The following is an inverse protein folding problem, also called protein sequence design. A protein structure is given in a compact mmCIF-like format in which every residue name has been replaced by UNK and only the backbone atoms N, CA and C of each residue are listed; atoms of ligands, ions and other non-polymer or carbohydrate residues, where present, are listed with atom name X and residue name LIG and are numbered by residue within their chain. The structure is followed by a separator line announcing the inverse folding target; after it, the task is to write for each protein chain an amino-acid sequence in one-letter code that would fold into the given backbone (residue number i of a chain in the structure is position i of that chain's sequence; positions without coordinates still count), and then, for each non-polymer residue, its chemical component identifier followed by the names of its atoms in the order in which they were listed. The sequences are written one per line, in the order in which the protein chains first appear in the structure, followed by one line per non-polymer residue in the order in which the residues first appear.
data_IF_278095086969
#
_entry.id   IF_278095086969
#
_cell.length_a   1.000
_cell.length_b   1.000
_cell.length_c   1.000
_cell.angle_alpha   90.00
_cell.angle_beta   90.00
_cell.angle_gamma   90.00
#
_symmetry.space_group_name_H-M   'P 1'
#
loop_
_entity.id
_entity.type
_entity.pdbx_description
1 polymer ?
#
# COMPACT_ATOMS: atom_id res chain seq x y z
N UNK A 1 -17.23 92.40 19.19
CA UNK A 1 -16.79 91.68 17.99
C UNK A 1 -16.59 90.53 17.23
N UNK A 2 -17.55 90.47 16.08
CA UNK A 2 -18.06 89.17 15.61
C UNK A 2 -17.32 88.47 15.24
N UNK A 3 -17.82 86.75 15.58
CA UNK A 3 -17.52 85.84 15.44
C UNK A 3 -18.45 85.48 14.35
N UNK A 4 -17.96 84.50 13.17
CA UNK A 4 -18.97 84.42 12.19
C UNK A 4 -19.23 82.58 12.10
N UNK A 5 -19.93 81.88 12.24
CA UNK A 5 -20.06 80.76 11.63
C UNK A 5 -19.92 80.36 10.36
N UNK A 6 -19.03 79.16 10.50
CA UNK A 6 -19.41 78.30 9.50
C UNK A 6 -19.60 76.76 9.44
N UNK A 7 -20.30 76.87 8.49
CA UNK A 7 -21.19 75.19 8.77
C UNK A 7 -20.57 74.39 8.00
N UNK A 8 -20.08 73.04 7.88
CA UNK A 8 -19.36 72.44 7.09
C UNK A 8 -20.94 70.94 7.33
N UNK A 9 -20.73 70.39 6.17
CA UNK A 9 -21.48 70.03 5.81
C UNK A 9 -20.85 68.49 5.93
N UNK A 10 -21.90 67.66 6.43
CA UNK A 10 -21.66 66.16 6.65
C UNK A 10 -21.49 65.60 5.22
N UNK A 11 -20.48 64.37 5.21
CA UNK A 11 -20.04 63.68 3.84
C UNK A 11 -20.85 62.17 4.68
N UNK A 12 -21.74 61.52 4.17
CA UNK A 12 -22.01 60.16 4.50
C UNK A 12 -20.83 59.21 3.83
N UNK A 13 -19.75 58.38 4.47
CA UNK A 13 -18.80 58.15 3.75
C UNK A 13 -20.03 56.50 3.79
N UNK A 14 -20.65 55.62 2.52
CA UNK A 14 -20.89 54.79 2.62
C UNK A 14 -19.58 53.51 2.44
N UNK A 15 -19.87 52.66 3.67
CA UNK A 15 -18.97 51.61 3.85
C UNK A 15 -19.58 50.53 3.20
N UNK A 16 -19.02 50.20 1.47
CA UNK A 16 -19.62 49.24 1.05
C UNK A 16 -18.69 48.02 2.16
N UNK A 17 -19.32 47.08 2.45
CA UNK A 17 -18.76 46.06 3.56
C UNK A 17 -18.94 44.84 2.15
N UNK A 18 -17.99 44.59 1.82
CA UNK A 18 -17.67 43.48 0.94
C UNK A 18 -17.31 42.87 1.57
N UNK A 19 -18.82 41.58 1.55
CA UNK A 19 -19.00 40.05 2.05
C UNK A 19 -18.41 39.12 1.15
N UNK A 20 -16.71 38.73 1.94
CA UNK A 20 -15.77 37.57 1.38
C UNK A 20 -16.84 36.56 1.61
N UNK A 21 -17.46 36.06 0.69
CA UNK A 21 -17.77 34.62 0.65
C UNK A 21 -16.48 33.70 0.49
N UNK A 22 -15.92 33.46 1.28
CA UNK A 22 -15.36 32.18 1.15
C UNK A 22 -15.97 31.04 0.90
N UNK A 23 -16.07 30.77 -0.46
CA UNK A 23 -17.09 29.34 -0.59
C UNK A 23 -16.27 28.82 -0.63
N UNK A 24 -16.84 27.85 1.00
CA UNK A 24 -16.66 26.37 1.11
C UNK A 24 -16.61 25.79 -0.02
N UNK A 25 -15.69 25.47 -1.15
CA UNK A 25 -15.35 24.13 -1.95
C UNK A 25 -16.36 23.06 -1.36
N UNK A 26 -17.41 22.60 -1.65
CA UNK A 26 -18.18 22.01 -1.47
C UNK A 26 -17.72 20.87 -2.34
N UNK A 27 -17.16 19.92 -1.86
CA UNK A 27 -16.74 18.82 -3.03
C UNK A 27 -17.32 18.01 -3.56
N UNK A 28 -17.22 18.39 -4.61
CA UNK A 28 -17.95 17.71 -5.83
C UNK A 28 -18.37 16.72 -5.71
N UNK A 29 -20.10 16.07 -5.64
CA UNK A 29 -20.30 15.03 -5.57
C UNK A 29 -19.74 13.91 -6.37
N UNK A 30 -19.75 12.31 -6.52
CA UNK A 30 -18.93 11.35 -7.13
C UNK A 30 -19.81 12.05 -8.53
N UNK A 31 -18.70 11.79 -9.70
CA UNK A 31 -19.21 11.73 -11.07
C UNK A 31 -20.35 11.30 -11.29
N UNK A 32 -21.10 11.89 -12.19
CA UNK A 32 -22.37 11.01 -12.83
C UNK A 32 -22.13 10.28 -14.51
N UNK A 33 -21.19 10.48 -15.09
CA UNK A 33 -20.99 10.07 -16.48
C UNK A 33 -19.65 10.10 -16.95
N UNK A 34 -19.01 9.18 -17.70
CA UNK A 34 -18.08 8.96 -18.32
C UNK A 34 -17.90 10.08 -20.09
N UNK A 35 -17.21 11.23 -20.06
CA UNK A 35 -17.16 11.88 -21.30
C UNK A 35 -16.04 11.38 -22.21
N UNK A 36 -15.58 12.78 -23.20
CA UNK A 36 -14.72 12.20 -24.07
C UNK A 36 -13.10 11.82 -23.15
N UNK A 37 -13.08 11.23 -23.70
CA UNK A 37 -11.41 10.91 -22.86
C UNK A 37 -10.39 11.77 -23.08
N UNK A 38 -9.36 12.38 -22.01
CA UNK A 38 -8.70 13.27 -22.35
C UNK A 38 -7.36 13.17 -22.71
N UNK A 39 -7.02 11.27 -22.69
CA UNK A 39 -5.90 11.33 -23.93
C UNK A 39 -4.59 10.84 -22.83
N UNK A 40 -4.94 10.98 -21.84
CA UNK A 40 -3.50 10.57 -20.92
C UNK A 40 -4.64 10.37 -19.63
N UNK A 41 -3.70 9.32 -19.02
CA UNK A 41 -4.08 9.67 -17.29
C UNK A 41 -2.64 9.03 -16.81
N UNK A 42 -2.30 9.73 -15.59
CA UNK A 42 -1.32 9.52 -14.92
C UNK A 42 -1.44 8.65 -13.45
N UNK A 43 -0.44 7.82 -13.24
CA UNK A 43 -1.07 6.84 -12.08
C UNK A 43 0.54 6.74 -11.08
N UNK A 44 0.24 6.76 -9.87
CA UNK A 44 1.54 6.48 -9.25
C UNK A 44 1.10 4.98 -8.61
N UNK A 45 2.36 4.10 -8.67
CA UNK A 45 2.19 3.06 -8.51
C UNK A 45 3.08 2.08 -8.24
N UNK A 46 2.97 1.02 -6.85
CA UNK A 46 4.02 0.05 -6.97
C UNK A 46 4.64 -0.50 -7.53
N UNK A 47 5.97 -1.03 -8.07
CA UNK A 47 6.99 -1.64 -8.49
C UNK A 47 6.49 -2.55 -9.20
N UNK A 48 6.03 -3.28 -10.31
CA UNK A 48 5.15 -4.10 -11.19
C UNK A 48 3.93 -4.21 -10.89
N UNK A 49 3.26 -2.89 -10.64
CA UNK A 49 2.08 -3.16 -11.04
C UNK A 49 1.32 -2.67 -12.04
N UNK A 50 2.17 -1.44 -13.00
CA UNK A 50 1.79 -1.50 -14.27
C UNK A 50 2.73 -2.01 -15.67
N UNK A 51 2.50 -3.29 -16.18
CA UNK A 51 3.47 -3.27 -17.13
C UNK A 51 2.86 -3.72 -18.47
N UNK A 52 4.34 -3.37 -19.27
CA UNK A 52 4.05 -3.07 -20.33
C UNK A 52 4.92 -3.67 -21.77
N UNK A 53 5.21 -5.15 -20.82
CA UNK A 53 6.18 -5.53 -21.97
C UNK A 53 7.71 -5.50 -21.35
N UNK A 54 8.11 -4.37 -20.81
CA UNK A 54 9.49 -4.40 -20.63
C UNK A 54 10.51 -4.99 -19.90
N UNK A 55 9.66 -5.52 -18.52
CA UNK A 55 10.60 -6.93 -18.34
C UNK A 55 10.49 -8.08 -18.65
N UNK A 56 9.19 -8.86 -19.01
CA UNK A 56 8.98 -9.65 -20.20
C UNK A 56 8.08 -9.68 -21.18
N UNK A 57 7.94 -9.72 -21.92
CA UNK A 57 6.70 -9.41 -23.08
C UNK A 57 5.18 -10.33 -22.81
N UNK A 58 5.33 -11.19 -22.39
CA UNK A 58 4.47 -11.77 -21.31
C UNK A 58 3.26 -10.74 -20.95
N UNK A 59 3.82 -10.31 -19.85
CA UNK A 59 2.99 -8.92 -19.07
C UNK A 59 2.98 -7.74 -19.89
N UNK A 60 2.13 -7.52 -20.72
CA UNK A 60 1.59 -6.09 -20.80
C UNK A 60 -0.18 -5.86 -21.18
N UNK A 61 -0.36 -5.31 -20.36
CA UNK A 61 -1.80 -4.41 -19.87
C UNK A 61 -2.16 -3.31 -19.79
N UNK A 62 -1.07 -2.43 -20.64
CA UNK A 62 -1.00 -0.96 -20.93
C UNK A 62 -1.31 -0.85 -22.51
N UNK A 63 -0.34 -1.25 -23.57
CA UNK A 63 -0.48 -1.54 -24.52
C UNK A 63 -1.82 -1.44 -25.58
N UNK A 64 -2.12 -2.79 -24.88
CA UNK A 64 -3.47 -2.88 -25.70
C UNK A 64 -4.72 -1.95 -24.85
N UNK A 65 -4.70 -1.61 -23.63
CA UNK A 65 -5.65 -0.29 -23.07
C UNK A 65 -5.56 0.99 -24.11
N UNK A 66 -4.27 1.45 -24.05
CA UNK A 66 -3.73 2.47 -24.86
C UNK A 66 -4.17 2.88 -26.08
N UNK A 67 -4.07 1.34 -26.80
CA UNK A 67 -4.29 1.41 -28.56
C UNK A 67 -6.44 2.20 -28.08
N UNK A 68 -7.04 0.88 -26.98
CA UNK A 68 -8.43 1.11 -27.60
C UNK A 68 -8.92 2.53 -26.71
N UNK A 69 -8.78 2.59 -26.19
CA UNK A 69 -9.32 4.34 -25.38
C UNK A 69 -8.34 5.58 -25.74
N UNK A 70 -7.27 5.59 -26.34
CA UNK A 70 -6.58 6.64 -26.40
C UNK A 70 -5.84 7.06 -25.61
N UNK A 71 -5.81 6.88 -24.39
CA UNK A 71 -5.27 7.00 -23.26
C UNK A 71 -4.41 7.20 -22.49
N UNK A 72 -2.70 7.87 -22.79
CA UNK A 72 -1.40 7.37 -22.63
C UNK A 72 -1.56 7.35 -21.40
N UNK A 73 -0.66 5.99 -20.84
CA UNK A 73 -0.51 6.16 -19.34
C UNK A 73 0.93 6.41 -19.45
N UNK A 74 0.60 7.05 -17.73
CA UNK A 74 1.94 7.63 -17.68
C UNK A 74 2.04 7.19 -15.84
N UNK A 75 3.15 6.21 -15.71
CA UNK A 75 3.31 5.65 -14.30
C UNK A 75 5.03 6.18 -13.70
N UNK A 76 4.34 6.73 -12.38
CA UNK A 76 5.52 7.16 -11.33
C UNK A 76 5.35 6.06 -10.34
N UNK A 77 6.71 5.53 -10.31
CA UNK A 77 6.57 4.32 -9.56
C UNK A 77 6.94 5.07 -7.98
N UNK A 78 6.17 4.44 -6.98
CA UNK A 78 6.54 4.95 -5.14
C UNK A 78 7.09 3.81 -4.94
N UNK A 79 8.04 3.85 -3.87
CA UNK A 79 8.07 2.05 -3.31
C UNK A 79 7.99 2.22 -2.15
N UNK A 80 7.10 2.85 -1.16
CA UNK A 80 6.28 2.74 -0.05
C UNK A 80 5.21 3.68 0.24
N UNK A 81 4.25 3.46 1.12
CA UNK A 81 2.85 4.14 1.16
C UNK A 81 3.07 5.45 1.51
N UNK A 82 4.24 5.92 2.43
CA UNK A 82 4.76 7.42 2.48
C UNK A 82 5.00 7.77 1.63
N UNK A 83 5.99 7.24 1.07
CA UNK A 83 6.23 7.95 -0.75
C UNK A 83 5.06 8.31 -2.02
N UNK A 84 4.04 7.39 -1.59
CA UNK A 84 2.66 7.49 -2.40
C UNK A 84 1.92 8.75 -2.13
N UNK A 85 1.48 8.69 -0.40
CA UNK A 85 1.12 10.01 0.04
C UNK A 85 1.81 11.38 0.01
N UNK A 86 3.20 11.07 -0.10
CA UNK A 86 3.72 12.28 -0.21
C UNK A 86 3.20 13.29 -1.86
N UNK A 87 3.55 12.11 -2.85
CA UNK A 87 3.37 12.56 -4.50
C UNK A 87 2.01 12.73 -4.57
N UNK A 88 0.77 12.23 -4.32
CA UNK A 88 -0.45 12.52 -4.03
C UNK A 88 -0.78 13.66 -3.46
N UNK A 89 0.18 14.08 -2.40
CA UNK A 89 -0.56 15.74 -1.62
C UNK A 89 0.45 16.47 -2.43
N UNK A 90 1.56 16.24 -3.21
CA UNK A 90 2.05 16.75 -4.32
C UNK A 90 0.90 17.76 -5.50
N UNK A 91 0.51 16.69 -5.98
CA UNK A 91 -0.54 16.18 -6.79
C UNK A 91 -0.25 16.01 -8.14
N UNK A 92 -0.60 16.15 -9.35
CA UNK A 92 -0.25 16.47 -11.00
C UNK A 92 -0.74 14.76 -11.24
N UNK A 93 -1.07 14.23 -10.11
CA UNK A 93 -1.37 12.32 -10.75
C UNK A 93 -2.91 12.29 -10.98
N UNK A 94 -3.71 11.64 -11.80
CA UNK A 94 -5.00 11.45 -11.52
C UNK A 94 -5.31 9.96 -10.53
N UNK A 95 -4.25 8.88 -10.33
CA UNK A 95 -4.48 7.99 -9.81
C UNK A 95 -3.64 7.26 -8.92
N UNK A 96 -3.94 6.26 -7.65
CA UNK A 96 -2.82 5.88 -7.43
C UNK A 96 -3.36 4.59 -6.90
N UNK A 97 -2.14 3.29 -6.48
CA UNK A 97 -2.59 2.29 -6.27
C UNK A 97 -1.93 2.47 -4.87
N UNK A 98 -3.03 2.41 -3.43
CA UNK A 98 -2.68 2.35 -2.29
C UNK A 98 -2.91 1.18 -1.16
N UNK A 99 -2.19 0.94 -0.56
CA UNK A 99 -2.25 -0.21 0.59
C UNK A 99 -3.05 0.63 1.64
N UNK A 100 -3.75 -0.29 2.74
CA UNK A 100 -4.84 0.16 3.61
C UNK A 100 -4.45 1.23 4.75
N UNK A 101 -2.82 1.18 4.94
CA UNK A 101 -2.03 2.38 5.34
C UNK A 101 -2.41 3.63 4.90
N UNK A 102 -1.84 3.29 3.27
CA UNK A 102 -1.92 4.91 2.56
C UNK A 102 -3.14 5.48 2.44
N UNK A 103 -3.79 4.45 1.71
CA UNK A 103 -5.60 4.79 1.57
C UNK A 103 -6.15 5.33 2.60
N UNK A 104 -6.42 5.37 3.60
CA UNK A 104 -7.03 5.98 5.05
C UNK A 104 -6.24 7.41 5.33
N UNK A 105 -5.29 7.27 4.69
CA UNK A 105 -4.25 8.52 5.26
C UNK A 105 -4.72 9.84 3.83
N UNK A 106 -4.95 9.15 2.68
CA UNK A 106 -5.30 10.00 1.26
C UNK A 106 -7.04 10.14 1.51
N UNK A 107 -7.41 9.86 2.33
CA UNK A 107 -8.92 9.65 2.58
C UNK A 107 -9.57 10.80 3.49
N UNK A 108 -8.87 10.76 4.70
CA UNK A 108 -8.74 11.26 6.02
C UNK A 108 -7.78 12.94 5.51
N UNK A 109 -6.73 12.97 4.70
CA UNK A 109 -6.67 14.32 3.88
C UNK A 109 -7.11 14.58 2.91
N UNK A 110 -8.12 14.41 2.51
CA UNK A 110 -9.28 14.85 1.46
C UNK A 110 -8.29 14.52 0.00
N UNK A 111 -7.33 13.79 -0.15
CA UNK A 111 -6.79 13.90 -1.55
C UNK A 111 -7.04 12.77 -2.58
N UNK A 112 -8.37 11.90 -2.25
CA UNK A 112 -8.56 11.24 -2.91
C UNK A 112 -9.93 11.37 -3.15
N UNK A 113 -10.86 11.53 -4.09
CA UNK A 113 -12.34 11.74 -4.38
C UNK A 113 -13.11 10.61 -4.13
N UNK A 114 -14.52 10.42 -3.98
CA UNK A 114 -15.21 9.39 -4.05
C UNK A 114 -15.63 8.66 -5.34
N UNK A 115 -15.41 7.64 -5.73
CA UNK A 115 -15.88 7.00 -6.77
C UNK A 115 -17.04 6.03 -6.83
N UNK A 116 -17.49 6.70 -8.20
CA UNK A 116 -18.97 6.28 -8.56
C UNK A 116 -18.79 5.10 -9.09
N UNK A 117 -19.22 3.63 -8.55
CA UNK A 117 -19.08 2.34 -8.87
C UNK A 117 -20.09 2.03 -9.90
N UNK A 118 -20.96 2.65 -9.87
CA UNK A 118 -21.82 2.55 -11.36
C UNK A 118 -21.03 2.82 -12.81
N UNK A 119 -19.88 3.32 -12.75
CA UNK A 119 -19.30 4.12 -13.91
C UNK A 119 -17.99 3.00 -13.87
N UNK A 120 -18.27 2.32 -13.29
CA UNK A 120 -17.07 0.68 -13.38
C UNK A 120 -17.97 -0.52 -13.13
N UNK A 121 -18.15 -1.05 -14.39
CA UNK A 121 -19.82 -1.81 -14.68
C UNK A 121 -18.91 -3.23 -14.13
N UNK A 122 -17.79 -3.72 -13.88
CA UNK A 122 -17.47 -4.72 -13.31
C UNK A 122 -16.97 -4.89 -12.27
N UNK A 123 -17.21 -3.61 -11.23
CA UNK A 123 -17.01 -3.53 -9.72
C UNK A 123 -18.23 -4.74 -9.12
N UNK A 124 -19.56 -5.18 -9.29
CA UNK A 124 -19.76 -6.20 -8.54
C UNK A 124 -19.26 -7.15 -8.86
N UNK A 125 -18.05 -7.44 -10.15
CA UNK A 125 -17.68 -8.67 -9.92
C UNK A 125 -16.72 -9.16 -9.09
N UNK A 126 -15.77 -8.04 -8.16
CA UNK A 126 -15.01 -8.04 -7.67
C UNK A 126 -15.55 -8.84 -6.01
N UNK A 127 -14.11 -9.43 -5.74
CA UNK A 127 -14.63 -10.38 -4.70
C UNK A 127 -15.35 -9.63 -3.20
N UNK A 128 -16.24 -9.87 -3.13
CA UNK A 128 -17.23 -9.75 -1.92
C UNK A 128 -16.74 -8.63 -0.28
N UNK A 129 -15.34 -10.05 -0.18
CA UNK A 129 -14.43 -9.33 0.82
C UNK A 129 -14.00 -7.93 0.56
N UNK A 130 -13.56 -7.21 -0.74
CA UNK A 130 -12.85 -6.12 -1.21
C UNK A 130 -13.84 -5.52 -1.13
N UNK A 131 -15.13 -5.46 -2.09
CA UNK A 131 -16.11 -4.79 -2.62
C UNK A 131 -16.48 -3.53 -1.28
N UNK A 132 -16.60 -3.11 0.23
CA UNK A 132 -16.91 -2.68 1.11
C UNK A 132 -15.15 -2.61 2.33
N UNK A 133 -13.93 -2.66 1.68
CA UNK A 133 -13.49 -3.02 2.53
C UNK A 133 -13.20 -2.13 3.40
N UNK A 134 -12.55 -1.74 5.03
CA UNK A 134 -12.49 -0.60 5.72
C UNK A 134 -11.67 0.46 5.15
N UNK A 135 -10.79 -0.11 4.02
CA UNK A 135 -9.30 0.84 4.04
C UNK A 135 -9.68 1.42 2.72
N UNK A 136 -10.94 1.46 1.97
CA UNK A 136 -10.92 2.22 0.76
C UNK A 136 -13.07 2.68 1.27
N UNK A 137 -13.65 1.69 2.05
CA UNK A 137 -14.85 2.66 2.14
C UNK A 137 -15.00 2.90 3.41
N UNK A 138 -15.17 4.02 3.64
CA UNK A 138 -15.64 5.18 4.44
C UNK A 138 -16.75 5.98 4.52
N UNK A 139 -17.52 5.62 6.17
CA UNK A 139 -18.99 6.22 5.92
C UNK A 139 -19.81 5.98 4.73
N UNK A 140 -19.57 4.91 4.09
CA UNK A 140 -20.66 4.13 3.01
C UNK A 140 -20.24 4.85 2.15
N UNK A 141 -19.48 5.37 1.32
CA UNK A 141 -18.93 6.06 0.67
C UNK A 141 -17.20 5.24 -0.19
N UNK A 142 -17.56 4.78 -1.35
CA UNK A 142 -16.23 4.10 -1.64
C UNK A 142 -15.11 5.39 -2.67
N UNK A 143 -14.03 4.93 -2.39
CA UNK A 143 -12.83 5.80 -2.29
C UNK A 143 -12.14 5.28 -3.72
N UNK A 144 -12.34 4.11 -3.91
CA UNK A 144 -11.47 3.14 -4.76
C UNK A 144 -12.18 2.05 -5.59
N UNK A 145 -11.40 1.56 -6.33
CA UNK A 145 -11.60 -0.28 -7.07
C UNK A 145 -10.56 -0.53 -6.50
N UNK A 146 -10.80 -1.80 -5.69
CA UNK A 146 -9.75 -3.55 -5.56
C UNK A 146 -8.99 -3.26 -6.76
N UNK A 147 -7.85 -3.50 -6.47
CA UNK A 147 -6.87 -4.04 -7.35
C UNK A 147 -6.25 -5.41 -7.54
N UNK A 148 -5.56 -5.44 -6.11
CA UNK A 148 -5.25 -7.23 -5.81
C UNK A 148 -4.47 -6.83 -4.05
N UNK A 149 -4.42 -8.22 -4.10
CA UNK A 149 -4.06 -8.14 -2.15
C UNK A 149 -2.54 -10.03 -2.02
N UNK A 150 -2.28 -9.54 -1.31
CA UNK A 150 -0.82 -10.41 -0.91
C UNK A 150 -0.94 -10.32 0.20
N UNK A 151 -0.01 -11.18 0.34
CA UNK A 151 0.35 -11.40 2.27
C UNK A 151 2.15 -11.23 2.11
N UNK A 152 2.62 -10.77 2.99
CA UNK A 152 4.30 -10.40 3.06
C UNK A 152 4.89 -12.05 3.79
N UNK A 153 6.20 -12.10 2.88
CA UNK A 153 6.48 -13.59 3.15
C UNK A 153 7.56 -13.70 3.80
N UNK A 154 8.29 -14.83 4.93
CA UNK A 154 9.63 -15.04 4.51
C UNK A 154 10.31 -15.59 3.59
N UNK A 155 10.94 -14.66 2.72
CA UNK A 155 12.00 -15.29 2.11
C UNK A 155 13.17 -15.55 2.38
N UNK A 156 13.77 -16.47 1.64
CA UNK A 156 15.18 -17.46 2.32
C UNK A 156 16.17 -18.03 0.89
N UNK A 157 17.00 -18.29 0.64
CA UNK A 157 18.23 -18.91 0.67
C UNK A 157 17.85 -20.16 0.55
N UNK A 158 17.69 -21.05 -0.22
CA UNK A 158 17.32 -22.53 -0.26
C UNK A 158 18.73 -23.04 -0.40
N UNK A 159 19.97 -22.28 -0.46
CA UNK A 159 21.04 -23.60 -0.51
C UNK A 159 21.53 -23.18 0.85
N UNK A 160 21.45 -22.54 1.71
CA UNK A 160 21.28 -22.09 2.93
C UNK A 160 19.70 -22.68 3.94
N UNK A 161 18.59 -23.09 3.46
CA UNK A 161 17.90 -23.39 4.29
C UNK A 161 17.59 -24.92 3.52
N UNK A 162 17.61 -25.58 4.33
CA UNK A 162 16.87 -27.32 3.10
C UNK A 162 15.48 -26.94 3.28
N UNK A 163 15.02 -27.18 4.99
CA UNK A 163 14.33 -26.87 5.23
C UNK A 163 13.02 -25.65 5.73
N UNK A 164 12.10 -25.38 5.21
CA UNK A 164 11.61 -23.90 4.90
C UNK A 164 11.74 -23.11 6.83
N UNK A 165 12.11 -22.08 6.88
CA UNK A 165 12.02 -21.60 8.16
C UNK A 165 10.79 -21.52 8.63
N UNK A 166 10.14 -21.62 9.87
CA UNK A 166 8.87 -21.69 10.19
C UNK A 166 8.24 -20.93 10.93
N UNK A 167 9.51 -19.57 11.37
CA UNK A 167 9.14 -18.45 12.16
C UNK A 167 10.03 -17.27 11.38
N UNK A 168 9.20 -16.25 11.98
CA UNK A 168 10.10 -14.85 11.97
C UNK A 168 11.14 -14.83 12.70
N UNK A 169 11.84 -15.49 13.45
CA UNK A 169 12.89 -15.36 14.26
C UNK A 169 14.00 -15.53 13.80
N UNK A 170 13.99 -15.81 12.26
CA UNK A 170 15.44 -15.56 11.30
C UNK A 170 15.42 -14.32 11.06
N UNK A 171 15.02 -13.28 11.22
CA UNK A 171 14.70 -12.04 10.78
C UNK A 171 14.65 -10.65 11.99
N UNK A 172 14.13 -11.82 13.36
CA UNK A 172 14.18 -10.90 14.69
C UNK A 172 15.16 -11.11 15.28
N UNK A 173 15.65 -12.53 15.40
CA UNK A 173 16.71 -13.07 16.72
C UNK A 173 18.20 -13.24 16.25
N UNK A 174 18.96 -12.86 16.97
CA UNK A 174 20.44 -13.57 16.63
C UNK A 174 20.56 -14.85 17.00
N UNK A 175 20.87 -15.38 15.95
CA UNK A 175 20.98 -16.94 15.72
C UNK A 175 21.98 -17.73 14.47
N UNK A 176 22.51 -18.68 14.79
CA UNK A 176 22.73 -19.57 13.72
C UNK A 176 22.48 -20.11 12.85
N UNK A 177 22.57 -20.15 11.39
CA UNK A 177 21.84 -20.73 10.33
C UNK A 177 21.81 -22.28 10.28
N UNK A 178 21.45 -22.71 9.43
CA UNK A 178 21.50 -24.18 8.71
C UNK A 178 22.76 -24.49 8.33
N UNK A 179 23.51 -23.53 8.02
CA UNK A 179 25.06 -23.60 7.36
C UNK A 179 26.03 -23.57 8.73
N UNK A 180 25.68 -23.21 9.37
CA UNK A 180 26.47 -22.65 11.04
C UNK A 180 26.83 -21.29 10.96
N UNK A 181 26.98 -20.60 10.43
CA UNK A 181 26.93 -18.85 10.21
C UNK A 181 25.81 -18.44 11.27
N UNK A 182 25.90 -17.52 11.75
CA UNK A 182 25.22 -15.92 12.01
C UNK A 182 24.37 -15.68 11.33
N UNK A 183 23.12 -15.23 11.60
CA UNK A 183 22.30 -14.65 10.53
C UNK A 183 22.75 -13.16 10.76
N UNK A 184 23.32 -12.39 11.09
CA UNK A 184 23.84 -11.09 11.61
C UNK A 184 24.33 -10.52 10.32
N UNK A 185 24.39 -9.51 9.45
CA UNK A 185 24.67 -9.08 8.51
C UNK A 185 24.44 -9.66 7.06
N UNK A 186 23.64 -10.54 7.35
CA UNK A 186 23.03 -11.96 6.29
C UNK A 186 21.27 -11.81 6.13
N UNK A 187 21.27 -10.73 6.67
CA UNK A 187 19.28 -10.39 6.75
C UNK A 187 18.73 -9.26 6.74
N UNK A 188 18.31 -9.33 5.79
CA UNK A 188 17.36 -8.19 5.18
C UNK A 188 15.66 -8.02 5.99
N UNK A 189 15.41 -6.46 5.99
CA UNK A 189 13.84 -6.32 6.23
C UNK A 189 13.51 -5.33 5.74
N UNK A 190 12.22 -5.08 5.76
CA UNK A 190 11.44 -3.78 5.32
C UNK A 190 11.36 -2.40 5.67
N UNK A 191 11.86 -1.90 4.93
CA UNK A 191 12.39 -0.02 5.54
C UNK A 191 10.99 0.44 5.28
N UNK A 192 10.09 0.59 6.37
CA UNK A 192 9.01 1.37 6.69
C UNK A 192 8.25 1.45 7.78
N UNK A 193 7.46 2.59 8.23
CA UNK A 193 6.99 2.70 9.65
C UNK A 193 6.27 1.35 10.06
N UNK A 194 5.47 1.32 9.05
CA UNK A 194 4.27 0.17 9.38
C UNK A 194 4.77 -1.50 9.48
N UNK A 195 6.30 -1.60 9.51
CA UNK A 195 6.82 -2.64 9.57
C UNK A 195 6.97 -2.82 11.09
N UNK A 196 6.28 -2.01 12.12
CA UNK A 196 6.64 -2.30 13.48
C UNK A 196 5.19 -3.14 13.83
N UNK A 197 4.28 -3.36 12.60
CA UNK A 197 3.46 -4.26 12.90
C UNK A 197 3.83 -5.56 12.56
N UNK A 198 4.91 -5.98 12.01
CA UNK A 198 5.35 -7.19 11.67
C UNK A 198 6.08 -7.82 12.99
N UNK A 199 6.76 -6.76 13.88
CA UNK A 199 7.46 -6.89 14.61
C UNK A 199 6.09 -6.94 16.10
N UNK A 200 4.96 -6.10 16.33
CA UNK A 200 3.98 -6.14 17.17
C UNK A 200 3.15 -8.09 16.78
N UNK A 201 3.24 -8.56 15.59
CA UNK A 201 2.55 -9.88 14.92
C UNK A 201 3.47 -10.62 15.58
N UNK A 202 4.84 -10.98 15.76
CA UNK A 202 5.78 -11.55 16.06
C UNK A 202 5.53 -11.68 17.26
N UNK A 203 5.56 -10.77 18.33
CA UNK A 203 5.53 -10.71 19.92
C UNK A 203 3.99 -11.17 20.49
N UNK A 204 2.72 -11.02 19.28
CA UNK A 204 1.60 -11.63 19.70
C UNK A 204 1.81 -13.64 19.90
N UNK A 205 2.98 -13.85 19.38
CA UNK A 205 3.45 -15.30 19.98
C UNK A 205 4.58 -15.87 20.08
N UNK A 206 5.02 -14.84 20.44
CA UNK A 206 6.77 -14.48 21.35
C UNK A 206 6.40 -14.62 22.73
N UNK A 207 5.33 -13.23 22.95
CA UNK A 207 5.40 -12.83 24.66
C UNK A 207 3.62 -12.80 25.07
N UNK A 208 2.99 -13.42 24.69
CA UNK A 208 1.47 -13.29 24.97
C UNK A 208 0.95 -12.39 26.26
N UNK A 209 1.84 -12.63 27.24
CA UNK A 209 1.83 -11.32 27.84
C UNK A 209 1.31 -10.22 27.89
N UNK A 210 2.01 -9.67 26.96
CA UNK A 210 1.93 -8.20 25.75
C UNK A 210 -0.16 -8.00 25.47
N UNK A 211 -0.67 -9.14 25.26
CA UNK A 211 -2.08 -9.38 25.04
C UNK A 211 -2.12 -8.03 23.77
N UNK A 212 -1.37 -8.50 22.86
CA UNK A 212 -1.32 -7.82 22.13
C UNK A 212 -2.63 -8.78 21.20
N UNK A 213 -3.41 -7.69 20.42
CA UNK A 213 -4.86 -8.66 19.57
C UNK A 213 -4.93 -8.24 18.42
N UNK A 214 -4.32 -6.80 17.77
CA UNK A 214 -3.87 -6.38 16.45
C UNK A 214 -2.59 -6.10 16.36
N UNK A 215 -1.99 -6.03 15.40
CA UNK A 215 -0.51 -5.27 15.32
C UNK A 215 -0.55 -3.90 14.89
N UNK A 216 -1.81 -3.42 14.53
CA UNK A 216 -1.90 -1.68 14.35
C UNK A 216 -2.72 -1.30 15.41
N UNK A 217 -3.20 -1.91 16.49
CA UNK A 217 -4.04 -1.24 17.54
C UNK A 217 -3.03 -1.33 18.73
N UNK A 218 -1.68 -0.87 18.77
CA UNK A 218 -0.62 -0.98 20.13
C UNK A 218 -1.24 0.75 20.81
N UNK A 219 -1.18 -0.19 22.52
CA UNK A 219 -1.02 0.67 23.38
C UNK A 219 0.35 1.03 23.54
N UNK A 220 0.92 2.09 24.67
CA UNK A 220 2.16 2.55 24.82
C UNK A 220 3.45 1.21 25.09
N UNK A 221 2.87 0.28 26.08
CA UNK A 221 3.73 -0.77 26.43
C UNK A 221 3.70 -1.58 24.88
N UNK A 222 2.88 -1.99 24.59
CA UNK A 222 3.03 -2.93 23.12
C UNK A 222 3.80 -2.67 22.02
N UNK A 223 3.61 -1.32 21.84
CA UNK A 223 4.41 -0.59 21.11
C UNK A 223 5.79 -0.20 21.12
N UNK A 224 6.41 -0.09 22.52
CA UNK A 224 7.77 0.04 23.29
C UNK A 224 7.99 -1.31 23.03
N UNK A 225 7.62 -2.35 23.13
CA UNK A 225 7.90 -3.65 23.32
C UNK A 225 8.48 -3.89 21.66
N UNK A 226 7.35 -3.38 20.62
CA UNK A 226 7.62 -3.71 19.33
C UNK A 226 8.89 -2.93 18.80
N UNK A 227 9.12 -1.58 19.27
CA UNK A 227 10.33 -0.91 19.09
C UNK A 227 11.41 -1.49 19.60
N UNK A 228 11.45 -1.84 20.71
CA UNK A 228 12.91 -2.74 21.43
C UNK A 228 12.93 -4.11 20.83
N UNK A 229 12.39 -4.50 19.87
CA UNK A 229 12.70 -5.83 18.93
C UNK A 229 12.83 -5.42 18.03
N UNK A 230 12.41 -3.94 17.17
CA UNK A 230 12.95 -3.97 16.37
C UNK A 230 14.45 -3.20 16.31
N UNK A 231 14.93 -2.52 17.34
CA UNK A 231 16.39 -1.80 17.70
C UNK A 231 17.59 -3.50 18.10
N UNK A 232 17.12 -4.54 18.70
CA UNK A 232 17.94 -5.42 18.98
C UNK A 232 17.74 -5.89 17.33
N UNK A 233 16.79 -6.08 16.24
CA UNK A 233 17.07 -6.50 14.95
C UNK A 233 17.56 -5.29 13.96
N UNK A 234 17.40 -4.27 14.67
CA UNK A 234 18.68 -3.23 13.97
C UNK A 234 20.15 -3.95 14.03
N UNK A 235 20.87 -4.42 14.54
CA UNK A 235 22.00 -5.05 14.93
C UNK A 235 21.86 -6.15 14.07
N UNK A 236 21.25 -6.42 13.61
CA UNK A 236 21.54 -8.11 12.84
C UNK A 236 21.09 -7.74 11.43
N UNK A 237 20.33 -6.54 11.37
CA UNK A 237 19.84 -6.05 9.64
C UNK A 237 20.86 -5.98 8.64
N UNK A 238 21.72 -5.68 7.79
CA UNK A 238 22.86 -5.33 6.88
C UNK A 238 22.20 -4.45 6.66
N UNK A 239 20.80 -4.48 6.12
CA UNK A 239 19.82 -3.40 4.80
C UNK A 239 18.37 -3.73 4.90
N UNK A 240 18.11 -2.52 5.20
CA UNK A 240 16.69 -2.41 4.98
C UNK A 240 15.99 -2.15 3.51
N UNK A 241 15.37 -2.68 2.78
CA UNK A 241 14.83 -2.65 1.79
C UNK A 241 13.59 -1.55 1.56
N UNK A 242 13.37 -0.95 0.54
CA UNK A 242 12.30 -0.25 0.26
C UNK A 242 11.75 -0.49 -1.25
N UNK A 243 13.00 -0.39 -1.54
CA UNK A 243 12.45 -1.03 -3.68
C UNK A 243 12.96 -2.33 -3.79
N UNK A 244 12.42 -3.33 -4.11
CA UNK A 244 11.52 -4.68 -4.61
C UNK A 244 13.13 -4.93 -5.28
N UNK A 245 13.37 -3.49 -6.62
CA UNK A 245 14.37 -4.33 -7.53
C UNK A 245 15.89 -4.57 -6.86
N UNK A 246 15.99 -3.46 -5.85
CA UNK A 246 17.17 -3.50 -4.60
C UNK A 246 17.19 -4.91 -3.91
N UNK A 247 16.24 -4.91 -3.49
CA UNK A 247 16.49 -6.60 -2.85
C UNK A 247 16.34 -7.40 -3.20
N UNK A 248 16.31 -7.68 -4.79
CA UNK A 248 16.19 -8.37 -5.83
C UNK A 248 17.88 -8.39 -6.40
N UNK A 249 18.34 -6.79 -6.39
CA UNK A 249 20.23 -7.34 -6.62
C UNK A 249 20.76 -7.82 -5.52
N UNK A 250 20.12 -7.26 -4.38
CA UNK A 250 21.04 -7.70 -3.15
C UNK A 250 21.17 -9.32 -3.07
N UNK A 251 19.78 -9.82 -3.33
CA UNK A 251 20.05 -11.33 -2.99
C UNK A 251 21.22 -12.45 -4.33
N UNK A 252 20.69 -11.32 -5.14
CA UNK A 252 21.48 -12.24 -6.30
C UNK A 252 23.05 -11.75 -5.94
N UNK A 253 23.18 -10.93 -5.53
CA UNK A 253 25.02 -10.31 -5.43
C UNK A 253 25.60 -9.95 -4.26
N UNK A 254 24.84 -9.95 -3.12
CA UNK A 254 25.21 -9.33 -1.75
C UNK A 254 25.31 -10.81 -0.62
N UNK A 255 24.81 -11.74 -0.89
CA UNK A 255 24.95 -12.78 -0.15
C UNK A 255 24.25 -13.61 1.30
N UNK A 256 22.42 -12.15 0.97
CA UNK A 256 21.61 -11.75 1.57
C UNK A 256 20.90 -13.59 1.39
N UNK A 257 20.38 -14.03 2.90
CA UNK A 257 19.72 -15.48 3.24
C UNK A 257 18.69 -15.42 3.52
N UNK A 258 17.77 -14.55 4.22
CA UNK A 258 16.62 -14.67 4.30
C UNK A 258 16.04 -12.30 4.87
N UNK A 259 14.68 -12.57 4.40
CA UNK A 259 14.50 -11.20 4.47
C UNK A 259 12.64 -11.27 4.43
N UNK A 260 11.64 -10.67 5.22
CA UNK A 260 10.24 -10.03 4.58
C UNK A 260 10.94 -9.74 3.09
N UNK A 261 9.29 -10.10 2.18
CA UNK A 261 9.29 -10.14 0.81
C UNK A 261 8.14 -9.68 0.50
N UNK A 262 7.84 -9.61 -0.52
CA UNK A 262 6.40 -9.74 -1.45
C UNK A 262 7.03 -11.02 -2.25
N UNK A 263 6.06 -11.70 -2.70
CA UNK A 263 6.30 -12.85 -3.62
C UNK A 263 6.82 -12.52 -4.84
N UNK A 264 6.31 -11.56 -5.06
CA UNK A 264 6.83 -10.59 -6.32
C UNK A 264 8.52 -11.04 -6.84
N UNK A 265 9.45 -10.44 -5.38
CA UNK A 265 10.81 -10.71 -5.82
C UNK A 265 11.33 -11.71 -5.58
N UNK A 266 10.97 -12.99 -4.93
CA UNK A 266 11.05 -14.47 -5.07
C UNK A 266 10.71 -15.35 -6.67
N UNK A 267 9.49 -14.30 -7.33
CA UNK A 267 9.32 -14.90 -8.38
C UNK A 267 10.12 -14.96 -9.41
N UNK A 268 10.89 -13.30 -9.03
CA UNK A 268 12.01 -12.68 -10.48
C UNK A 268 12.97 -13.29 -9.75
N UNK A 269 13.45 -13.56 -9.26
CA UNK A 269 14.49 -14.12 -8.48
C UNK A 269 14.53 -15.81 -9.03
N UNK A 270 13.47 -16.19 -8.68
CA UNK A 270 13.24 -17.49 -9.33
C UNK A 270 13.23 -17.90 -10.86
N UNK A 271 12.65 -16.94 -11.45
CA UNK A 271 12.69 -16.88 -12.93
C UNK A 271 14.44 -17.15 -13.46
N UNK A 272 15.14 -16.16 -12.82
CA UNK A 272 16.55 -16.02 -12.88
C UNK A 272 17.24 -17.05 -12.28
N UNK A 273 17.13 -18.46 -12.09
CA UNK A 273 16.87 -19.44 -11.32
C UNK A 273 17.85 -19.09 -10.10
N UNK A 274 17.65 -18.37 -9.18
CA UNK A 274 18.38 -18.44 -8.03
C UNK A 274 17.57 -18.93 -7.24
N UNK A 275 18.94 -19.69 -6.14
CA UNK A 275 17.94 -20.61 -5.36
C UNK A 275 17.32 -19.78 -4.08
N UNK A 276 16.00 -19.41 -3.87
CA UNK A 276 15.66 -18.74 -3.32
C UNK A 276 14.36 -19.15 -2.93
N UNK A 277 13.34 -19.43 -2.03
CA UNK A 277 12.39 -19.96 -1.36
C UNK A 277 11.11 -19.20 -0.32
N UNK A 278 9.93 -19.34 -0.34
CA UNK A 278 9.47 -18.58 -0.06
C UNK A 278 8.49 -19.65 1.61
N UNK A 279 8.52 -19.04 2.54
CA UNK A 279 7.67 -19.65 3.69
C UNK A 279 6.76 -18.65 4.45
N UNK A 280 5.35 -18.86 4.53
CA UNK A 280 4.40 -18.31 5.74
C UNK A 280 4.66 -18.76 7.14
N UNK A 281 5.20 -18.24 8.06
CA UNK A 281 5.85 -18.70 9.38
C UNK A 281 4.27 -18.56 9.97
N UNK A 282 5.10 -19.22 11.46
CA UNK A 282 3.58 -19.50 12.44
C UNK A 282 3.05 -18.76 12.91
N UNK A 283 3.84 -17.54 13.28
CA UNK A 283 3.50 -16.29 13.91
C UNK A 283 2.43 -15.65 12.96
N UNK A 284 1.87 -16.11 11.89
CA UNK A 284 1.32 -14.95 10.88
C UNK A 284 1.60 -14.00 9.93
N UNK A 285 0.95 -13.46 9.24
CA UNK A 285 1.89 -12.73 8.33
C UNK A 285 1.14 -11.45 8.25
N UNK A 286 1.43 -10.11 8.04
CA UNK A 286 1.04 -9.05 7.60
C UNK A 286 0.72 -8.74 5.68
N UNK A 287 -0.22 -8.53 5.41
CA UNK A 287 -0.45 -7.95 4.02
C UNK A 287 -0.87 -7.05 3.58
N UNK A 288 -1.04 -7.02 2.28
CA UNK A 288 -1.53 -5.53 1.38
C UNK A 288 -2.33 -5.77 0.86
N UNK A 289 -3.63 -5.02 0.69
CA UNK A 289 -4.99 -5.03 -0.45
C UNK A 289 -4.83 -4.14 -0.94
N UNK A 290 -4.48 -3.49 -2.01
CA UNK A 290 -4.26 -2.44 -2.29
C UNK A 290 -5.62 -1.97 -3.25
N UNK A 291 -5.82 -1.25 -3.83
CA UNK A 291 -7.10 -0.57 -3.94
C UNK A 291 -6.35 1.13 -4.86
N UNK A 292 -6.87 1.17 -6.04
CA UNK A 292 -6.52 2.29 -6.94
C UNK A 292 -7.39 3.22 -6.94
N UNK A 293 -6.97 4.33 -6.27
CA UNK A 293 -7.69 5.58 -5.98
C UNK A 293 -7.79 6.91 -7.27
N UNK A 294 -8.86 7.26 -7.02
CA UNK A 294 -8.37 8.78 -8.04
C UNK A 294 -8.20 9.89 -7.15
N UNK A 295 -7.48 10.96 -7.25
CA UNK A 295 -7.12 12.05 -6.83
C UNK A 295 -8.44 12.95 -6.99
N UNK A 296 -8.56 13.67 -5.90
CA UNK A 296 -9.78 14.60 -5.58
C UNK A 296 -9.72 15.84 -6.81
N UNK A 297 -8.12 16.05 -7.15
CA UNK A 297 -8.35 17.32 -8.65
C UNK A 297 -7.43 16.43 -9.34
N UNK A 298 -8.05 15.28 -9.76
CA UNK A 298 -7.25 14.63 -11.18
C UNK A 298 -7.65 15.33 -12.60
N UNK A 299 -6.68 15.62 -13.19
CA UNK A 299 -6.90 16.28 -14.69
C UNK A 299 -7.08 15.30 -15.66
N UNK A 300 -7.30 14.34 -15.78
CA UNK A 300 -7.88 12.69 -16.68
C UNK A 300 -8.98 12.58 -15.89
N UNK A 301 -10.06 12.88 -15.65
CA UNK A 301 -11.16 11.81 -15.10
C UNK A 301 -11.59 10.86 -16.10
N UNK A 302 -11.72 11.07 -16.72
CA UNK A 302 -12.57 10.23 -17.84
C UNK A 302 -11.49 8.85 -18.14
N UNK A 303 -10.05 9.29 -18.59
CA UNK A 303 -9.27 8.56 -19.16
C UNK A 303 -8.93 7.39 -17.57
N UNK A 304 -9.46 8.57 -16.34
CA UNK A 304 -9.20 7.37 -15.24
C UNK A 304 -10.19 6.31 -14.93
N UNK A 305 -11.11 6.79 -14.85
CA UNK A 305 -12.52 5.77 -14.84
C UNK A 305 -12.40 4.95 -15.50
N UNK A 306 -12.20 4.71 -17.11
CA UNK A 306 -11.86 4.14 -18.24
C UNK A 306 -10.34 2.76 -17.65
N UNK A 307 -9.09 3.66 -16.74
CA UNK A 307 -8.26 2.63 -16.20
C UNK A 307 -9.03 1.89 -14.76
N UNK A 308 -9.90 2.13 -14.48
CA UNK A 308 -10.17 1.94 -13.38
C UNK A 308 -11.51 0.62 -13.77
N UNK A 309 -12.02 0.77 -14.82
CA UNK A 309 -12.89 -0.41 -15.28
C UNK A 309 -11.76 -1.20 -15.87
N UNK A 310 -10.61 -1.25 -16.58
CA UNK A 310 -9.61 -2.08 -17.30
C UNK A 310 -8.91 -2.56 -16.03
N UNK A 311 -8.53 -2.26 -15.22
CA UNK A 311 -7.62 -2.55 -14.28
C UNK A 311 -8.76 -4.04 -13.22
N UNK A 312 -9.71 -3.87 -13.72
CA UNK A 312 -10.18 -5.22 -13.23
C UNK A 312 -10.96 -6.03 -13.96
N UNK A 313 -10.24 -5.94 -15.41
CA UNK A 313 -10.75 -7.04 -16.32
C UNK A 313 -9.98 -8.22 -16.22
N UNK A 314 -10.67 -9.46 -16.07
CA UNK A 314 -10.40 -10.62 -15.79
C UNK A 314 -8.99 -11.11 -16.52
N UNK A 315 -8.75 -11.23 -17.72
CA UNK A 315 -7.07 -10.96 -18.11
C UNK A 315 -6.03 -10.78 -17.58
N UNK A 316 -6.27 -9.22 -17.63
CA UNK A 316 -5.19 -8.22 -16.90
C UNK A 316 -5.00 -8.71 -15.39
N UNK A 317 -6.39 -9.54 -14.64
CA UNK A 317 -6.22 -9.73 -13.18
C UNK A 317 -5.27 -10.73 -12.92
N UNK A 318 -5.75 -12.15 -13.78
CA UNK A 318 -5.20 -13.10 -14.07
C UNK A 318 -3.32 -12.81 -14.22
N UNK A 319 -3.28 -12.33 -15.27
CA UNK A 319 -1.64 -12.00 -15.23
C UNK A 319 -0.93 -11.22 -14.45
N UNK A 320 -1.16 -9.82 -13.78
CA UNK A 320 -1.06 -9.60 -13.12
C UNK A 320 -0.48 -10.11 -11.87
N UNK A 321 -1.84 -11.05 -11.16
CA UNK A 321 -1.49 -11.95 -10.12
C UNK A 321 -0.60 -13.07 -10.29
N UNK A 322 -0.55 -13.62 -11.43
CA UNK A 322 0.98 -14.33 -12.29
C UNK A 322 2.10 -13.72 -11.97
N UNK A 323 2.41 -12.34 -12.38
CA UNK A 323 3.29 -11.87 -12.14
C UNK A 323 3.83 -11.52 -11.09
N UNK A 324 3.08 -11.02 -10.18
CA UNK A 324 3.66 -10.27 -8.97
C UNK A 324 3.64 -11.66 -7.67
N UNK A 325 2.45 -12.52 -8.13
CA UNK A 325 2.29 -13.58 -7.04
C UNK A 325 1.08 -13.11 -5.84
N UNK A 326 0.26 -12.07 -6.01
CA UNK A 326 -0.60 -12.01 -5.42
C UNK A 326 -1.92 -12.88 -5.90
N UNK A 327 -3.09 -12.55 -4.86
CA UNK A 327 -4.62 -12.89 -5.54
C UNK A 327 -5.14 -11.57 -6.14
N UNK A 328 -5.62 -11.92 -7.40
CA UNK A 328 -6.72 -11.12 -7.59
C UNK A 328 -7.76 -10.71 -7.10
N UNK A 329 -8.32 -9.19 -7.19
CA UNK A 329 -9.80 -8.70 -6.75
C UNK A 329 -10.71 -9.36 -7.14
N UNK A 330 -10.41 -9.91 -8.48
CA UNK A 330 -11.67 -10.54 -9.39
C UNK A 330 -11.13 -12.09 -9.39
N UNK A 331 -12.25 -13.09 -8.56
CA UNK A 331 -11.98 -14.21 -8.53
C UNK A 331 -12.27 -15.01 -9.54
N UNK A 332 -13.28 -14.41 -11.01
CA UNK A 332 -13.17 -15.47 -11.79
C UNK A 332 -11.71 -15.49 -12.45
N UNK A 333 -10.59 -14.28 -12.62
CA UNK A 333 -9.56 -14.32 -13.09
C UNK A 333 -8.57 -15.31 -12.36
N UNK A 334 -9.06 -16.36 -11.80
CA UNK A 334 -8.56 -17.35 -11.20
C UNK A 334 -8.64 -18.57 -12.20
N UNK A 335 -8.92 -18.72 -13.00
CA UNK A 335 -9.52 -20.05 -13.78
C UNK A 335 -9.34 -19.55 -15.02
N UNK A 336 -8.36 -20.05 -16.28
CA UNK A 336 -8.52 -20.43 -17.41
C UNK A 336 -7.34 -19.41 -17.62
N UNK A 337 -6.81 -18.56 -17.03
CA UNK A 337 -5.37 -17.93 -17.22
C UNK A 337 -4.56 -18.60 -17.69
N UNK A 338 -3.51 -18.63 -18.46
CA UNK A 338 -2.63 -19.51 -19.12
C UNK A 338 -1.36 -19.19 -18.19
N UNK A 339 -1.40 -18.24 -17.76
CA UNK A 339 -0.16 -17.51 -17.25
C UNK A 339 -0.06 -18.22 -15.41
N UNK A 340 -1.15 -17.24 -14.69
CA UNK A 340 -1.52 -17.84 -13.38
C UNK A 340 -1.84 -19.26 -13.15
N UNK A 341 -2.72 -20.07 -14.46
CA UNK A 341 -3.13 -21.40 -13.87
C UNK A 341 -4.15 -21.40 -13.19
N UNK A 342 -5.02 -22.48 -12.69
CA UNK A 342 -6.30 -22.35 -11.95
C UNK A 342 -5.70 -22.44 -10.77
N UNK A 343 -4.69 -23.37 -10.20
CA UNK A 343 -3.93 -23.54 -9.08
C UNK A 343 -2.98 -22.16 -8.32
N UNK A 344 -3.52 -21.38 -9.31
CA UNK A 344 -2.23 -19.89 -8.93
C UNK A 344 -2.57 -19.08 -8.02
N UNK A 345 -4.12 -18.82 -7.90
CA UNK A 345 -4.69 -18.36 -6.80
C UNK A 345 -4.37 -18.74 -5.64
N UNK A 346 -5.14 -20.11 -5.52
CA UNK A 346 -4.73 -21.16 -3.97
C UNK A 346 -3.28 -21.35 -3.59
N UNK A 347 -2.10 -21.18 -4.52
CA UNK A 347 -0.51 -20.96 -4.06
C UNK A 347 -0.51 -19.53 -3.93
N UNK A 348 -1.10 -18.75 -4.12
CA UNK A 348 -0.75 -17.64 -3.78
C UNK A 348 -1.68 -16.85 -2.34
N UNK A 349 -2.42 -17.80 -2.02
CA UNK A 349 -3.14 -17.34 -0.60
C UNK A 349 -4.77 -17.50 -0.68
N UNK A 350 -5.44 -17.74 -1.56
CA UNK A 350 -6.45 -17.71 -1.50
C UNK A 350 -7.09 -17.60 -0.42
N UNK A 351 -6.95 -19.02 0.26
CA UNK A 351 -7.27 -19.52 1.29
C UNK A 351 -7.38 -18.40 2.72
N UNK A 352 -6.35 -18.22 2.51
CA UNK A 352 -5.78 -17.43 4.05
C UNK A 352 -6.19 -16.01 3.84
N UNK A 353 -7.05 -15.50 3.33
CA UNK A 353 -7.41 -14.30 3.39
C UNK A 353 -8.08 -13.72 4.76
N UNK A 354 -8.27 -14.39 5.69
CA UNK A 354 -9.02 -14.07 7.32
C UNK A 354 -7.53 -14.61 7.56
N UNK A 355 -6.61 -14.76 7.88
CA UNK A 355 -5.39 -15.29 8.52
C UNK A 355 -4.42 -14.02 8.25
N UNK A 356 -4.83 -12.92 7.17
CA UNK A 356 -4.02 -11.60 7.22
C UNK A 356 -4.19 -11.24 7.62
N UNK A 357 -3.00 -9.85 8.73
CA UNK A 357 -2.63 -8.76 9.27
C UNK A 357 -2.94 -7.28 8.04
N UNK A 358 -4.00 -7.09 7.46
CA UNK A 358 -4.06 -6.02 6.13
C UNK A 358 -3.37 -4.85 7.04
N UNK A 359 -2.39 -4.55 5.70
CA UNK A 359 -1.86 -2.92 6.24
C UNK A 359 -3.01 -2.10 6.95
N UNK A 360 -3.06 -1.52 7.37
CA UNK A 360 -4.01 -0.55 7.91
C UNK A 360 -3.15 0.75 8.71
N UNK A 361 -3.66 2.00 8.70
CA UNK A 361 -3.22 3.10 9.21
C UNK A 361 -3.26 2.97 10.90
N UNK A 362 -2.21 3.07 11.74
CA UNK A 362 -2.95 2.76 13.00
C UNK A 362 -3.48 4.00 13.65
N UNK A 363 -4.58 3.58 14.53
CA UNK A 363 -5.03 4.68 15.25
C UNK A 363 -5.42 5.11 16.24
N UNK A 364 -5.46 6.46 16.74
CA UNK A 364 -5.35 6.85 18.11
C UNK A 364 -6.52 6.64 19.31
N UNK A 365 -7.36 5.67 19.19
CA UNK A 365 -8.50 5.53 19.91
C UNK A 365 -8.39 3.53 19.05
N UNK A 366 -8.01 2.68 20.55
CA UNK A 366 -8.05 1.03 19.96
C UNK A 366 -9.54 0.45 19.66
N UNK A 367 -9.80 0.03 19.04
CA UNK A 367 -11.37 -0.35 18.76
C UNK A 367 -10.96 -2.01 19.08
N UNK A 368 -10.08 -2.54 19.24
CA UNK A 368 -10.05 -3.87 19.51
C UNK A 368 -9.82 -4.46 21.02
N UNK A 369 -8.97 -3.54 21.67
CA UNK A 369 -9.11 -3.46 23.50
C UNK A 369 -9.50 -2.42 24.08
N UNK A 370 -9.88 -1.15 23.61
CA UNK A 370 -10.04 -0.17 24.10
C UNK A 370 -9.08 0.84 24.34
N UNK A 371 -9.19 1.67 25.22
CA UNK A 371 -8.43 3.15 25.63
C UNK A 371 -7.21 3.45 24.31
N UNK A 372 -6.31 4.08 24.43
CA UNK A 372 -5.24 4.69 23.77
C UNK A 372 -4.62 4.24 22.89
N UNK A 373 -4.52 3.71 21.76
CA UNK A 373 -3.68 3.56 20.79
C UNK A 373 -2.28 4.58 20.24
N UNK A 374 -1.23 4.12 19.83
CA UNK A 374 -0.14 5.03 19.69
C UNK A 374 -0.28 5.56 18.06
N UNK A 375 -0.88 6.85 18.16
CA UNK A 375 -0.89 7.11 16.37
C UNK A 375 0.25 7.21 15.19
N UNK A 376 -0.11 7.16 14.19
CA UNK A 376 0.68 6.51 13.05
C UNK A 376 2.22 7.46 13.07
N UNK A 377 2.24 8.48 13.38
CA UNK A 377 3.33 10.15 13.19
C UNK A 377 3.94 9.50 13.96
N UNK A 378 3.87 8.61 15.41
CA UNK A 378 4.56 8.79 16.34
C UNK A 378 5.46 7.12 15.59
N UNK A 379 5.37 6.60 15.03
CA UNK A 379 5.19 5.44 14.28
C UNK A 379 6.53 5.74 13.24
N UNK A 380 6.53 7.03 12.47
CA UNK A 380 6.99 7.26 11.60
C UNK A 380 8.39 7.91 12.28
N UNK A 381 8.02 9.06 12.95
CA UNK A 381 9.50 9.24 13.93
C UNK A 381 10.05 8.55 14.70
N UNK A 382 9.81 7.39 15.11
CA UNK A 382 10.22 6.36 16.48
C UNK A 382 10.58 5.53 15.38
N UNK A 383 10.45 4.92 14.25
CA UNK A 383 11.09 4.23 12.90
C UNK A 383 12.13 4.63 12.60
N UNK A 384 12.42 5.85 12.01
CA UNK A 384 13.53 6.85 11.76
C UNK A 384 14.35 6.45 12.98
N UNK A 385 14.28 7.09 14.19
CA UNK A 385 15.13 6.64 15.32
C UNK A 385 15.55 5.26 15.33
N UNK A 386 14.50 4.35 14.98
CA UNK A 386 15.61 2.80 14.93
C UNK A 386 16.45 2.71 13.84
N UNK A 387 16.10 3.02 12.85
CA UNK A 387 16.93 2.94 11.82
C UNK A 387 17.93 3.94 11.86
N UNK A 388 18.04 4.98 12.25
CA UNK A 388 19.20 6.12 12.44
C UNK A 388 20.07 4.83 13.93
N UNK A 389 19.95 3.99 14.28
CA UNK A 389 20.16 3.66 15.67
C UNK A 389 20.01 3.69 16.97
N UNK A 390 19.31 4.56 17.58
CA UNK A 390 18.57 5.16 18.40
C UNK A 390 17.23 4.84 19.44
#
# INVERSE_FOLDING_TARGET
MKITSNKLGGAVALLAAAALAAGAAQAAGPRQSIGKTEGRVDIVAWPGYIERGATDKKFDWVTGFEKATGCKVQVKTANTSDEMVALMNEGGFDLVTASGDASLRLIAGGRVQEINTKLVPSYGKVDKRLQNAPWHTVGGKHYGVPYQWGYNVLMYNSNVFKEAPTSWNVVFEEMNLPDGKPNKGRIQAFDGPIYIADAALYLMTKNPALGIKDPYELNEDQYKAALALLRQQRKLVARYWHDAFVQIDDFTNEGFVASSAWQFQANILKSKNRPVATSVPKEGVTGWADTTMMHASAKHPNCAYKWLEHSINPKLQGDLAAWFGSVPARLDACKGNPLLTDQGCERHGLGSFDKIHFWRTPVTNCKTQGGKCVPYYRWVSDYIAVLGGR
#
